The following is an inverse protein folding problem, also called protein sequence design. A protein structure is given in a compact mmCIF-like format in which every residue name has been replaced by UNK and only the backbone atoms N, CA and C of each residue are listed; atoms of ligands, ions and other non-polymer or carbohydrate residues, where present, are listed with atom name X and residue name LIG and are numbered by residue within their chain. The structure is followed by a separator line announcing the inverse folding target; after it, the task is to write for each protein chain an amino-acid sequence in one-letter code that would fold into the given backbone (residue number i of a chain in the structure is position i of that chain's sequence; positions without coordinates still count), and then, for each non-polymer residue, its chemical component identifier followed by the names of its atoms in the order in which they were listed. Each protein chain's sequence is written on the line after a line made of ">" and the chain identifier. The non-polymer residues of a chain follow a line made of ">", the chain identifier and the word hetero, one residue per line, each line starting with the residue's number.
data_IF_200904004779
#
_entry.id   IF_200904004779
#
_cell.length_a   1.000
_cell.length_b   1.000
_cell.length_c   1.000
_cell.angle_alpha   90.00
_cell.angle_beta   90.00
_cell.angle_gamma   90.00
#
_symmetry.space_group_name_H-M   'P 1'
#
loop_
_entity.id
_entity.type
_entity.pdbx_description
1 polymer ?
#
# COMPACT_ATOMS: atom_id res chain seq x y z
N UNK A 1 20.37 -29.16 -22.70
CA UNK A 1 19.08 -28.51 -22.97
C UNK A 1 18.35 -27.22 -22.88
N UNK A 2 17.90 -27.01 -24.28
CA UNK A 2 17.65 -25.38 -24.60
C UNK A 2 16.34 -24.63 -23.69
N UNK A 3 16.52 -23.61 -22.49
CA UNK A 3 15.05 -23.70 -22.28
C UNK A 3 15.20 -22.19 -21.92
N UNK A 4 13.95 -21.62 -21.90
CA UNK A 4 13.23 -20.28 -21.64
C UNK A 4 12.95 -20.53 -20.04
N UNK A 5 13.29 -19.48 -19.28
CA UNK A 5 12.74 -19.30 -17.69
C UNK A 5 12.50 -17.83 -17.94
N UNK A 6 11.31 -17.96 -16.97
CA UNK A 6 10.26 -17.45 -17.31
C UNK A 6 10.36 -16.62 -15.29
N UNK A 7 10.92 -15.97 -15.22
CA UNK A 7 11.13 -15.35 -13.35
C UNK A 7 9.70 -14.43 -12.98
N UNK A 8 9.46 -14.38 -11.41
CA UNK A 8 8.16 -13.40 -11.19
C UNK A 8 8.70 -12.37 -10.87
N UNK A 9 8.05 -10.78 -10.96
CA UNK A 9 8.42 -9.46 -10.96
C UNK A 9 8.74 -9.36 -9.44
N UNK A 10 9.47 -9.06 -9.56
CA UNK A 10 10.66 -8.42 -7.74
C UNK A 10 9.86 -7.42 -7.55
N UNK A 11 9.21 -6.71 -8.21
CA UNK A 11 7.93 -5.50 -7.59
C UNK A 11 6.81 -5.79 -6.94
N UNK A 12 6.30 -7.44 -7.00
CA UNK A 12 4.97 -7.01 -6.51
C UNK A 12 5.63 -6.99 -4.43
N UNK A 13 6.83 -8.10 -4.58
CA UNK A 13 7.14 -7.95 -2.87
C UNK A 13 7.55 -6.64 -2.16
N UNK A 14 8.31 -5.97 -3.04
CA UNK A 14 8.83 -4.49 -2.80
C UNK A 14 7.44 -3.40 -2.36
N UNK A 15 6.35 -4.00 -3.05
CA UNK A 15 5.28 -3.34 -3.12
C UNK A 15 4.20 -3.55 -1.52
N UNK A 16 4.60 -5.05 -1.43
CA UNK A 16 3.94 -5.32 -0.42
C UNK A 16 4.51 -4.29 1.05
N UNK A 17 5.88 -4.72 0.93
CA UNK A 17 7.42 -4.16 1.71
C UNK A 17 6.81 -2.75 2.17
N UNK A 18 6.23 -1.69 0.66
CA UNK A 18 6.24 -0.34 0.94
C UNK A 18 4.75 -0.29 1.35
N UNK A 19 3.82 -1.15 1.32
CA UNK A 19 2.11 -1.24 1.70
C UNK A 19 2.15 -1.41 3.52
N UNK A 20 2.93 -2.58 3.71
CA UNK A 20 3.37 -2.49 4.99
C UNK A 20 3.68 -1.53 6.09
N UNK A 21 5.16 -0.58 5.65
CA UNK A 21 5.90 -0.17 6.11
C UNK A 21 5.43 1.07 7.28
N UNK A 22 4.53 1.53 6.33
CA UNK A 22 3.79 2.81 7.21
C UNK A 22 3.42 2.54 8.35
N UNK A 23 2.64 1.29 8.74
CA UNK A 23 1.61 0.66 9.94
C UNK A 23 2.63 -0.11 10.78
N UNK A 24 3.59 -0.45 10.17
CA UNK A 24 4.65 -1.27 11.03
C UNK A 24 5.59 -0.03 11.55
N UNK A 25 5.76 1.32 11.15
CA UNK A 25 6.69 2.39 12.04
C UNK A 25 5.58 3.17 12.42
N UNK A 26 4.23 3.46 12.44
CA UNK A 26 2.97 3.61 13.19
C UNK A 26 2.74 2.96 14.01
N UNK A 27 2.70 1.65 14.07
CA UNK A 27 2.02 0.37 15.29
C UNK A 27 3.61 1.27 16.46
N UNK A 28 4.77 0.82 16.09
CA UNK A 28 6.00 0.80 16.52
C UNK A 28 6.48 2.08 17.38
N UNK A 29 5.56 3.46 16.88
CA UNK A 29 5.33 4.72 17.99
C UNK A 29 4.57 4.71 18.77
N UNK A 30 3.21 3.84 18.38
CA UNK A 30 2.02 3.92 19.39
C UNK A 30 2.54 3.40 20.86
N UNK A 31 3.49 1.96 20.31
CA UNK A 31 4.27 1.52 21.07
C UNK A 31 4.97 1.97 22.01
N UNK A 32 5.66 2.82 21.47
CA UNK A 32 7.06 3.45 22.62
C UNK A 32 6.25 4.52 22.81
N UNK A 33 5.31 5.37 22.70
CA UNK A 33 5.09 6.79 23.14
C UNK A 33 3.53 6.30 24.05
N UNK A 34 3.02 5.53 23.75
CA UNK A 34 1.68 5.89 24.14
C UNK A 34 1.60 5.04 26.14
N UNK A 35 1.16 4.95 26.69
CA UNK A 35 1.18 4.08 27.89
C UNK A 35 0.59 2.92 27.79
N UNK A 36 1.09 1.80 28.40
CA UNK A 36 1.12 0.47 28.49
C UNK A 36 -0.32 0.42 29.05
N UNK A 37 -1.51 -0.40 28.18
CA UNK A 37 -2.50 -0.73 28.63
C UNK A 37 -3.93 0.35 27.52
N UNK A 38 -3.80 1.67 27.28
CA UNK A 38 -4.04 2.63 26.56
C UNK A 38 -5.04 1.85 24.87
N UNK A 39 -6.03 1.62 24.43
CA UNK A 39 -6.40 1.28 23.22
C UNK A 39 -5.28 1.58 22.03
N UNK A 40 -4.63 2.64 21.66
CA UNK A 40 -3.36 3.09 21.01
C UNK A 40 -2.47 2.02 21.57
N UNK A 41 -1.73 1.78 22.24
CA UNK A 41 -1.07 0.77 22.93
C UNK A 41 -1.32 -0.43 22.16
N UNK A 42 -2.27 -1.17 22.71
CA UNK A 42 -2.91 -2.12 21.85
C UNK A 42 -2.96 -2.31 20.20
N UNK A 43 -3.71 -1.30 20.02
CA UNK A 43 -3.42 -0.78 18.10
C UNK A 43 -2.39 -0.61 17.98
N UNK A 44 -1.13 -0.53 18.25
CA UNK A 44 0.18 -0.14 17.86
C UNK A 44 0.75 -1.78 17.93
N UNK A 45 0.52 -2.83 18.81
CA UNK A 45 0.87 -3.73 18.80
C UNK A 45 0.14 -4.42 17.60
N UNK A 46 -0.80 -4.68 17.60
CA UNK A 46 -1.31 -5.49 16.49
C UNK A 46 -1.29 -4.59 15.14
N UNK A 47 -1.04 -3.87 15.12
CA UNK A 47 -0.78 -3.29 13.52
C UNK A 47 1.04 -3.56 13.48
N UNK A 48 1.82 -3.39 14.41
CA UNK A 48 3.16 -4.30 14.14
C UNK A 48 3.12 -5.31 13.91
N UNK A 49 2.37 -5.99 14.57
CA UNK A 49 2.65 -7.77 14.81
C UNK A 49 1.59 -8.19 13.10
N UNK A 50 0.60 -7.61 12.75
CA UNK A 50 0.24 -7.82 11.68
C UNK A 50 0.83 -7.46 10.40
N UNK A 51 0.76 -6.27 10.12
CA UNK A 51 1.77 -5.68 8.70
C UNK A 51 3.25 -6.02 9.25
N UNK A 52 4.09 -6.62 10.32
CA UNK A 52 5.01 -6.74 10.33
C UNK A 52 5.38 -7.95 9.74
N UNK A 53 4.61 -8.75 9.68
CA UNK A 53 4.86 -10.31 8.63
C UNK A 53 4.61 -9.96 7.41
N UNK A 54 4.09 -8.91 6.91
CA UNK A 54 4.20 -8.36 5.33
C UNK A 54 5.41 -8.12 5.11
N UNK A 55 6.39 -7.57 5.50
CA UNK A 55 8.02 -7.68 5.96
C UNK A 55 8.39 -8.41 5.31
N UNK A 56 9.11 -9.87 5.98
CA UNK A 56 9.42 -11.28 5.85
C UNK A 56 8.75 -11.96 4.86
N UNK A 57 7.57 -11.63 4.23
CA UNK A 57 7.13 -12.17 3.16
C UNK A 57 7.05 -11.59 1.98
N UNK A 58 7.15 -9.97 1.99
CA UNK A 58 7.68 -9.18 0.99
C UNK A 58 9.15 -9.17 0.59
N UNK A 59 10.46 -9.64 1.53
CA UNK A 59 11.26 -10.04 1.32
C UNK A 59 11.66 -11.05 0.41
N UNK A 60 11.27 -12.37 1.06
CA UNK A 60 11.10 -13.89 0.04
C UNK A 60 10.27 -13.62 -1.03
N UNK A 61 9.42 -12.85 -1.39
CA UNK A 61 9.03 -13.02 -2.67
C UNK A 61 9.75 -11.72 -3.27
N UNK A 62 10.00 -10.88 -3.08
CA UNK A 62 11.48 -9.75 -3.90
C UNK A 62 12.54 -10.92 -4.27
N UNK A 63 13.10 -11.87 -2.91
CA UNK A 63 14.42 -12.33 -3.48
C UNK A 63 14.05 -14.03 -3.82
N UNK A 64 13.13 -14.52 -4.10
CA UNK A 64 12.65 -15.43 -4.41
C UNK A 64 13.04 -15.74 -6.38
N UNK A 65 14.25 -16.13 -6.32
CA UNK A 65 14.97 -15.96 -8.10
C UNK A 65 14.60 -17.01 -8.61
N UNK A 66 13.78 -18.19 -7.90
CA UNK A 66 12.86 -19.68 -8.30
C UNK A 66 12.35 -19.29 -9.94
N UNK A 67 12.36 -20.18 -11.34
CA UNK A 67 11.68 -19.38 -12.33
C UNK A 67 9.76 -19.78 -12.01
N UNK A 68 8.81 -19.20 -12.27
CA UNK A 68 8.07 -19.40 -12.17
C UNK A 68 7.23 -20.33 -13.24
N UNK A 69 7.85 -19.86 -15.11
CA UNK A 69 7.54 -21.28 -15.60
C UNK A 69 8.50 -21.18 -16.43
N UNK A 70 8.99 -22.32 -16.98
CA UNK A 70 10.03 -22.95 -17.99
C UNK A 70 9.91 -23.78 -19.23
N UNK A 71 10.18 -23.27 -20.28
CA UNK A 71 9.85 -23.71 -21.27
C UNK A 71 10.82 -24.24 -22.06
N UNK A 72 10.62 -25.85 -22.17
CA UNK A 72 11.90 -26.77 -22.55
C UNK A 72 11.82 -26.77 -23.85
N UNK A 73 12.66 -27.25 -24.63
CA UNK A 73 12.90 -28.47 -25.80
C UNK A 73 11.48 -29.86 -25.76
N UNK A 74 10.94 -30.34 -24.20
CA UNK A 74 10.76 -31.20 -24.12
C UNK A 74 8.80 -31.07 -23.77
N UNK A 75 8.54 -29.16 -23.14
CA UNK A 75 7.47 -29.19 -22.87
C UNK A 75 7.66 -27.78 -21.79
N UNK A 76 6.31 -27.47 -21.13
CA UNK A 76 6.15 -26.19 -20.38
C UNK A 76 6.02 -27.09 -18.90
N UNK A 77 6.28 -26.56 -18.07
CA UNK A 77 6.32 -26.35 -16.53
C UNK A 77 6.09 -25.31 -16.36
N UNK A 78 5.31 -25.10 -15.04
CA UNK A 78 4.79 -23.96 -13.97
C UNK A 78 4.64 -24.63 -12.65
N UNK A 79 5.54 -24.03 -12.01
CA UNK A 79 5.93 -24.11 -10.77
C UNK A 79 4.99 -24.18 -9.73
N UNK A 80 4.09 -22.77 -10.05
CA UNK A 80 2.65 -22.72 -8.84
C UNK A 80 1.42 -23.68 -9.40
N UNK A 81 1.26 -24.62 -10.72
CA UNK A 81 0.07 -25.50 -10.48
C UNK A 81 0.51 -26.94 -9.92
N UNK A 82 1.77 -27.28 -9.52
CA UNK A 82 2.14 -28.22 -8.69
C UNK A 82 1.89 -29.90 -9.71
N UNK A 83 2.31 -29.02 -11.22
CA UNK A 83 1.73 -30.45 -12.49
C UNK A 83 2.80 -30.93 -13.09
N UNK A 84 2.99 -31.96 -13.15
CA UNK A 84 3.90 -32.16 -14.23
C UNK A 84 3.81 -31.39 -15.39
N UNK A 85 5.25 -31.49 -16.19
CA UNK A 85 5.86 -30.84 -17.01
C UNK A 85 4.83 -31.26 -18.60
N UNK A 86 4.14 -30.57 -19.39
CA UNK A 86 3.54 -30.79 -20.24
C UNK A 86 3.85 -31.02 -21.14
N UNK A 87 4.44 -32.30 -22.00
CA UNK A 87 5.12 -32.62 -23.34
C UNK A 87 4.48 -31.85 -24.60
N UNK A 88 5.44 -31.05 -25.58
CA UNK A 88 4.60 -30.39 -26.65
C UNK A 88 3.64 -31.59 -27.46
N UNK A 89 3.69 -32.33 -27.64
CA UNK A 89 3.33 -33.34 -28.02
C UNK A 89 2.01 -33.80 -27.89
N UNK A 90 1.47 -33.26 -26.27
CA UNK A 90 0.05 -32.90 -25.64
C UNK A 90 -0.52 -31.88 -25.82
N UNK A 91 0.09 -31.07 -26.18
CA UNK A 91 -0.27 -29.62 -26.85
C UNK A 91 -1.23 -29.69 -27.96
N UNK A 92 -2.39 -29.08 -27.64
CA UNK A 92 -3.35 -28.69 -29.14
C UNK A 92 -3.27 -27.70 -29.50
N UNK A 93 -3.75 -26.53 -28.23
CA UNK A 93 -3.26 -25.38 -28.73
C UNK A 93 -3.45 -24.70 -27.51
N UNK A 94 -2.82 -23.02 -27.48
CA UNK A 94 -3.10 -22.37 -26.50
C UNK A 94 -3.59 -20.63 -26.82
N UNK A 95 -4.02 -20.28 -26.38
CA UNK A 95 -4.98 -18.98 -26.49
C UNK A 95 -5.03 -18.00 -25.01
N UNK A 96 -4.74 -16.89 -25.22
CA UNK A 96 -4.98 -16.13 -23.98
C UNK A 96 -6.24 -15.54 -23.32
N UNK A 97 -6.05 -15.71 -22.16
CA UNK A 97 -7.83 -15.57 -21.25
C UNK A 97 -7.34 -14.37 -20.33
N UNK A 98 -8.61 -13.95 -20.15
CA UNK A 98 -8.32 -13.27 -19.16
C UNK A 98 -10.11 -12.95 -17.86
N UNK A 99 -9.21 -13.43 -17.05
CA UNK A 99 -9.99 -14.09 -15.60
C UNK A 99 -10.12 -12.87 -14.34
N UNK A 100 -10.82 -11.99 -14.12
CA UNK A 100 -10.69 -10.92 -13.32
C UNK A 100 -9.50 -9.93 -13.41
N UNK A 101 -9.03 -9.47 -14.62
CA UNK A 101 -8.11 -9.01 -14.84
C UNK A 101 -6.83 -9.60 -14.61
N UNK A 102 -6.51 -10.63 -14.61
CA UNK A 102 -5.55 -11.91 -14.29
C UNK A 102 -5.65 -12.42 -15.60
N UNK A 103 -4.37 -11.78 -16.43
CA UNK A 103 -4.10 -12.50 -17.80
C UNK A 103 -3.50 -13.93 -17.33
N UNK A 104 -4.38 -14.56 -17.89
CA UNK A 104 -3.25 -16.11 -17.96
C UNK A 104 -3.48 -16.92 -19.61
N UNK A 105 -2.67 -17.57 -19.64
CA UNK A 105 -2.51 -18.05 -21.11
C UNK A 105 -2.85 -19.83 -20.60
N UNK A 106 -4.55 -20.36 -21.14
CA UNK A 106 -5.04 -21.54 -21.35
C UNK A 106 -4.30 -22.45 -22.41
N UNK A 107 -4.09 -23.46 -21.71
CA UNK A 107 -3.06 -24.69 -23.25
C UNK A 107 -4.33 -25.38 -22.82
N UNK A 108 -4.91 -26.03 -23.99
CA UNK A 108 -5.77 -26.87 -24.33
C UNK A 108 -4.54 -28.51 -24.36
N UNK A 109 -4.82 -29.36 -23.42
CA UNK A 109 -4.08 -31.20 -23.77
C UNK A 109 -4.94 -31.54 -24.23
N UNK A 110 -4.48 -32.63 -24.81
CA UNK A 110 -4.53 -33.36 -25.08
C UNK A 110 -5.36 -34.75 -24.03
N UNK A 111 -5.75 -36.09 -24.23
CA UNK A 111 -6.21 -36.84 -22.94
C UNK A 111 -5.22 -37.50 -22.32
N UNK A 112 -4.12 -37.84 -23.04
CA UNK A 112 -2.69 -38.18 -22.25
C UNK A 112 -2.18 -37.15 -21.24
N UNK A 113 -2.70 -36.09 -20.94
CA UNK A 113 -2.64 -35.54 -19.96
C UNK A 113 -3.68 -35.64 -18.95
N UNK A 114 -2.33 -36.34 -17.92
CA UNK A 114 -3.43 -36.56 -16.49
C UNK A 114 -2.89 -35.58 -15.21
N UNK A 115 -3.67 -34.70 -14.60
CA UNK A 115 -3.34 -33.82 -13.60
C UNK A 115 -3.09 -34.91 -12.39
N UNK A 116 -2.01 -34.48 -11.70
CA UNK A 116 -1.98 -35.05 -10.36
C UNK A 116 -2.78 -35.02 -9.77
N UNK A 117 -3.21 -33.51 -9.14
CA UNK A 117 -4.27 -33.36 -8.78
C UNK A 117 -5.81 -32.86 -8.85
N UNK A 118 -6.66 -34.01 -9.22
CA UNK A 118 -7.86 -33.18 -9.24
C UNK A 118 -8.53 -32.55 -9.21
N UNK A 119 -9.19 -31.29 -9.82
CA UNK A 119 -9.98 -29.86 -9.32
C UNK A 119 -11.39 -30.26 -8.89
N UNK A 120 -11.19 -29.99 -8.12
CA UNK A 120 -12.52 -29.85 -7.16
C UNK A 120 -14.07 -29.95 -8.10
N UNK A 121 -14.65 -30.67 -8.32
CA UNK A 121 -15.80 -30.73 -9.17
C UNK A 121 -16.63 -29.64 -9.43
N UNK A 122 -16.47 -28.44 -8.16
CA UNK A 122 -17.21 -27.02 -8.87
C UNK A 122 -15.98 -26.44 -9.51
N UNK A 123 -15.04 -26.20 -9.43
CA UNK A 123 -13.32 -25.82 -10.08
C UNK A 123 -13.65 -26.45 -11.48
N UNK A 124 -14.19 -27.44 -11.75
CA UNK A 124 -14.10 -27.96 -13.09
C UNK A 124 -15.28 -27.59 -14.00
N UNK A 125 -16.40 -27.75 -13.04
CA UNK A 125 -17.42 -26.81 -13.76
C UNK A 125 -17.46 -24.95 -14.30
N UNK A 126 -16.57 -24.29 -13.12
CA UNK A 126 -16.69 -23.34 -13.31
C UNK A 126 -15.27 -23.10 -14.58
N UNK A 127 -14.39 -23.51 -14.80
CA UNK A 127 -13.40 -23.78 -15.75
C UNK A 127 -14.07 -24.09 -16.59
N UNK A 128 -14.80 -25.08 -17.21
CA UNK A 128 -15.92 -25.24 -18.76
C UNK A 128 -16.71 -23.98 -18.66
N UNK A 129 -17.25 -23.52 -17.77
CA UNK A 129 -18.12 -22.12 -17.80
C UNK A 129 -17.19 -20.67 -18.32
N UNK A 130 -16.29 -20.93 -18.32
CA UNK A 130 -15.19 -19.72 -18.26
C UNK A 130 -14.37 -20.00 -19.80
N UNK A 131 -14.78 -20.98 -20.31
CA UNK A 131 -13.63 -21.90 -21.26
C UNK A 131 -12.15 -21.62 -20.97
N UNK A 132 -12.25 -22.18 -19.79
CA UNK A 132 -10.51 -21.98 -19.12
C UNK A 132 -10.47 -23.40 -19.50
N UNK A 133 -9.54 -24.58 -19.98
CA UNK A 133 -8.66 -25.92 -20.02
C UNK A 133 -7.95 -25.84 -19.50
N UNK A 134 -8.06 -27.52 -19.25
CA UNK A 134 -6.98 -28.43 -18.74
C UNK A 134 -6.11 -27.79 -17.73
N UNK A 135 -5.19 -27.09 -18.92
CA UNK A 135 -3.87 -26.01 -17.97
C UNK A 135 -3.64 -24.79 -17.81
N UNK A 136 -3.68 -24.25 -17.11
CA UNK A 136 -3.75 -22.65 -16.96
C UNK A 136 -2.36 -22.18 -16.78
N UNK A 137 -1.72 -21.55 -17.65
CA UNK A 137 -0.05 -20.62 -17.14
C UNK A 137 -0.92 -19.14 -16.43
N UNK A 138 -0.41 -19.08 -14.96
CA UNK A 138 -0.44 -17.56 -13.88
C UNK A 138 0.30 -16.69 -14.80
N UNK A 139 0.17 -15.63 -15.63
CA UNK A 139 1.00 -14.71 -15.60
C UNK A 139 0.78 -13.50 -15.07
N UNK A 140 0.13 -13.17 -13.83
CA UNK A 140 -0.36 -12.32 -13.20
C UNK A 140 1.24 -11.94 -12.59
N UNK A 141 2.47 -12.86 -12.14
CA UNK A 141 3.34 -12.79 -11.64
C UNK A 141 4.69 -12.13 -13.00
N UNK A 142 4.66 -13.46 -13.81
CA UNK A 142 5.63 -12.94 -15.16
C UNK A 142 5.34 -11.40 -15.94
N UNK A 143 6.44 -11.03 -16.25
CA UNK A 143 6.71 -9.64 -17.22
C UNK A 143 6.70 -10.40 -18.91
N UNK A 144 5.36 -10.88 -19.28
CA UNK A 144 5.21 -11.30 -20.82
C UNK A 144 3.93 -10.80 -21.40
N UNK A 145 3.72 -10.77 -22.49
CA UNK A 145 2.88 -10.61 -22.82
C UNK A 145 1.75 -12.21 -23.54
N UNK A 146 0.56 -11.95 -23.18
CA UNK A 146 -0.12 -13.25 -22.91
C UNK A 146 -0.55 -13.37 -24.25
N UNK A 147 -0.61 -12.70 -25.62
CA UNK A 147 -0.86 -12.89 -27.10
C UNK A 147 0.46 -13.39 -27.47
N UNK A 148 1.91 -12.77 -27.23
CA UNK A 148 3.35 -13.44 -27.72
C UNK A 148 3.88 -14.56 -27.08
N UNK A 149 3.18 -14.91 -25.83
CA UNK A 149 3.37 -16.19 -25.34
C UNK A 149 2.55 -17.47 -26.08
N UNK A 150 1.17 -16.79 -26.07
CA UNK A 150 0.14 -18.01 -26.46
C UNK A 150 0.46 -18.38 -27.80
N UNK A 151 1.06 -17.21 -28.79
CA UNK A 151 1.63 -17.36 -30.44
C UNK A 151 3.05 -18.38 -30.25
N UNK A 152 3.32 -18.04 -29.40
CA UNK A 152 4.70 -18.67 -29.31
C UNK A 152 4.66 -20.60 -29.06
N UNK A 153 3.73 -20.44 -28.10
CA UNK A 153 3.51 -21.86 -27.62
C UNK A 153 2.55 -22.80 -28.64
N UNK A 154 2.17 -22.45 -29.11
CA UNK A 154 1.29 -22.75 -30.58
C UNK A 154 2.08 -23.24 -31.68
N UNK A 155 3.47 -22.49 -32.25
CA UNK A 155 4.04 -22.64 -32.69
C UNK A 155 5.22 -23.31 -32.61
N UNK A 156 5.63 -23.60 -31.44
CA UNK A 156 6.48 -24.91 -30.53
C UNK A 156 5.94 -26.02 -30.51
N UNK A 157 4.54 -25.95 -30.42
CA UNK A 157 3.68 -27.11 -29.97
C UNK A 157 4.04 -27.72 -31.54
N UNK A 158 3.88 -27.73 -32.93
CA UNK A 158 4.00 -27.94 -34.01
C UNK A 158 5.29 -28.54 -34.88
N UNK A 159 6.18 -27.91 -34.38
CA UNK A 159 7.59 -28.16 -34.87
C UNK A 159 8.30 -29.15 -34.55
N UNK A 160 9.18 -29.54 -35.03
CA UNK A 160 10.29 -30.92 -34.56
C UNK A 160 11.32 -30.13 -33.38
N UNK A 161 11.79 -31.13 -32.99
CA UNK A 161 12.64 -30.82 -31.93
C UNK A 161 14.01 -29.67 -32.21
N UNK A 162 14.62 -30.25 -33.41
CA UNK A 162 15.68 -29.01 -33.97
C UNK A 162 15.03 -27.36 -33.67
N UNK A 163 14.26 -27.52 -34.45
CA UNK A 163 13.27 -26.16 -34.59
C UNK A 163 12.85 -25.65 -33.45
N UNK A 164 12.58 -26.66 -32.50
CA UNK A 164 11.80 -25.87 -30.97
C UNK A 164 12.68 -25.40 -30.12
N UNK A 165 14.60 -26.08 -30.56
CA UNK A 165 15.58 -25.59 -30.00
C UNK A 165 15.88 -24.03 -30.47
N UNK A 166 16.03 -24.16 -32.11
CA UNK A 166 15.79 -22.59 -32.57
C UNK A 166 14.96 -21.46 -31.99
N UNK A 167 13.37 -21.95 -32.29
CA UNK A 167 12.42 -21.15 -31.67
C UNK A 167 12.70 -20.77 -29.83
N UNK A 168 13.05 -21.56 -29.29
CA UNK A 168 13.59 -21.29 -28.21
C UNK A 168 14.64 -20.37 -28.05
N UNK A 169 15.61 -20.70 -28.85
CA UNK A 169 17.22 -19.80 -28.45
C UNK A 169 16.48 -18.17 -28.97
N UNK A 170 16.11 -18.57 -29.81
CA UNK A 170 15.38 -16.74 -30.50
C UNK A 170 14.27 -15.85 -29.81
N UNK A 171 13.58 -16.50 -29.21
CA UNK A 171 12.73 -16.35 -28.58
C UNK A 171 13.16 -15.01 -27.26
N UNK A 172 12.80 -13.83 -27.69
CA UNK A 172 13.73 -12.87 -26.68
C UNK A 172 11.92 -12.28 -26.01
N UNK A 173 12.08 -12.07 -24.62
CA UNK A 173 11.45 -11.50 -23.95
C UNK A 173 11.17 -9.92 -23.80
N UNK A 174 10.57 -9.03 -24.26
CA UNK A 174 10.04 -8.13 -24.02
C UNK A 174 9.77 -7.39 -22.49
N UNK A 175 10.41 -7.19 -22.05
CA UNK A 175 10.67 -6.75 -20.52
C UNK A 175 9.67 -5.46 -21.01
N UNK A 176 8.62 -5.64 -20.16
CA UNK A 176 7.82 -3.91 -20.36
C UNK A 176 8.60 -2.95 -19.52
N UNK A 177 9.03 -1.91 -20.17
CA UNK A 177 9.68 -0.65 -19.60
C UNK A 177 8.93 -0.06 -18.73
N UNK A 178 9.36 0.41 -17.48
CA UNK A 178 8.37 1.21 -16.77
C UNK A 178 8.63 2.81 -17.18
N UNK A 179 7.02 2.86 -17.80
CA UNK A 179 6.81 4.27 -19.19
C UNK A 179 6.67 5.47 -18.45
N UNK A 180 6.70 6.73 -18.96
CA UNK A 180 6.68 8.05 -18.59
C UNK A 180 5.10 8.06 -17.75
N UNK A 181 4.28 7.14 -18.57
CA UNK A 181 2.71 6.85 -18.13
C UNK A 181 2.73 6.96 -16.45
N UNK A 182 3.25 5.98 -15.90
CA UNK A 182 3.51 5.19 -14.72
C UNK A 182 3.54 6.65 -13.55
N UNK A 183 4.72 7.41 -14.14
CA UNK A 183 5.20 8.51 -13.51
C UNK A 183 4.23 9.56 -12.96
N UNK A 184 3.50 9.88 -14.45
CA UNK A 184 2.26 10.92 -14.33
C UNK A 184 1.42 10.02 -13.79
N UNK A 185 0.81 9.19 -13.64
CA UNK A 185 -0.01 8.28 -12.58
C UNK A 185 0.48 8.21 -11.30
N UNK A 186 1.63 8.44 -10.91
CA UNK A 186 2.02 8.53 -9.32
C UNK A 186 1.74 9.59 -9.06
N UNK A 187 2.35 10.74 -9.62
CA UNK A 187 2.63 12.45 -9.40
C UNK A 187 1.35 12.88 -9.00
N UNK A 188 0.16 12.42 -10.17
CA UNK A 188 -1.37 12.67 -9.87
C UNK A 188 -2.40 12.03 -8.21
N UNK A 189 -1.49 11.27 -8.34
CA UNK A 189 -2.25 10.50 -6.75
C UNK A 189 -1.67 11.06 -5.55
N UNK A 190 -0.19 11.34 -5.76
CA UNK A 190 0.36 12.45 -5.01
C UNK A 190 -0.30 13.42 -4.04
N UNK A 191 0.00 14.34 -5.71
CA UNK A 191 -1.10 15.25 -5.70
C UNK A 191 -2.31 15.58 -5.17
N UNK A 192 -3.24 14.33 -5.27
CA UNK A 192 -4.41 14.83 -4.80
C UNK A 192 -4.54 14.01 -3.36
N UNK A 193 -3.65 13.36 -3.27
CA UNK A 193 -3.62 12.75 -1.55
C UNK A 193 -3.23 14.11 -0.59
N UNK A 194 -2.62 14.67 -1.13
CA UNK A 194 -1.69 16.28 -0.06
C UNK A 194 -3.16 17.07 -0.44
N UNK A 195 -3.55 17.15 -1.61
CA UNK A 195 -5.02 18.12 -1.60
C UNK A 195 -6.08 17.75 -0.62
N UNK A 196 -6.34 16.21 -0.76
CA UNK A 196 -7.91 16.04 -0.12
C UNK A 196 -6.92 16.14 1.86
N UNK A 197 -5.77 15.82 2.02
CA UNK A 197 -5.16 16.03 3.40
C UNK A 197 -5.75 17.33 3.99
N UNK A 198 -5.45 18.43 2.86
CA UNK A 198 -5.60 19.84 3.59
C UNK A 198 -6.92 20.18 3.23
N UNK A 199 -7.56 20.06 2.29
CA UNK A 199 -9.39 20.03 2.98
C UNK A 199 -9.65 19.14 4.34
N UNK A 200 -9.26 17.30 4.51
CA UNK A 200 -9.53 17.62 5.59
C UNK A 200 -8.89 18.31 7.02
N UNK A 201 -8.05 18.73 6.99
CA UNK A 201 -7.29 19.41 8.08
C UNK A 201 -7.87 20.64 8.60
N UNK A 202 -9.11 21.13 7.45
CA UNK A 202 -9.57 22.56 7.11
C UNK A 202 -10.94 22.43 8.10
N UNK A 203 -11.56 21.38 8.39
CA UNK A 203 -12.88 21.25 8.87
C UNK A 203 -13.43 19.22 9.07
N UNK A 204 -13.76 19.41 10.30
CA UNK A 204 -14.72 17.91 10.95
C UNK A 204 -15.54 17.52 10.03
N UNK A 205 -16.23 18.22 9.17
CA UNK A 205 -17.18 17.99 8.38
C UNK A 205 -16.83 17.37 7.45
N UNK A 206 -15.35 17.60 6.27
CA UNK A 206 -14.66 17.32 5.76
C UNK A 206 -14.34 16.23 5.49
N UNK A 207 -13.48 15.93 6.60
CA UNK A 207 -12.73 14.67 6.97
C UNK A 207 -14.35 13.86 7.10
N UNK A 208 -15.60 13.92 7.70
CA UNK A 208 -16.24 12.84 7.67
C UNK A 208 -16.82 12.49 6.31
N UNK A 209 -17.12 13.29 5.45
CA UNK A 209 -17.30 13.47 4.15
C UNK A 209 -16.28 12.18 3.63
N UNK A 210 -15.05 12.40 3.63
CA UNK A 210 -14.22 11.71 3.39
C UNK A 210 -13.96 10.00 3.77
N UNK A 211 -14.64 9.68 4.88
CA UNK A 211 -14.42 8.81 5.27
C UNK A 211 -15.96 8.19 4.85
N UNK A 212 -16.55 8.90 4.56
CA UNK A 212 -18.03 8.12 4.25
C UNK A 212 -17.68 7.85 2.74
N UNK A 213 -17.03 8.64 1.56
CA UNK A 213 -16.92 8.33 0.64
C UNK A 213 -16.02 6.98 0.37
N UNK A 214 -15.22 6.53 1.64
CA UNK A 214 -14.28 6.02 1.60
C UNK A 214 -15.07 4.70 1.62
N UNK A 215 -15.92 4.57 2.76
CA UNK A 215 -17.43 3.55 2.96
C UNK A 215 -18.05 2.98 2.04
N UNK A 216 -18.36 4.27 1.11
CA UNK A 216 -19.16 3.78 0.22
C UNK A 216 -18.20 2.90 -1.17
N UNK A 217 -17.31 3.81 -1.28
CA UNK A 217 -16.35 3.21 -2.41
C UNK A 217 -16.21 1.69 -1.74
N UNK A 218 -15.58 1.58 -0.49
CA UNK A 218 -15.38 -0.03 -0.14
C UNK A 218 -16.54 -0.68 0.05
N UNK A 219 -17.34 -0.73 0.01
CA UNK A 219 -19.05 -1.28 -0.40
C UNK A 219 -19.31 -1.31 -1.87
N UNK A 220 -18.95 -0.43 -2.79
CA UNK A 220 -18.82 -0.37 -4.18
C UNK A 220 -17.50 -1.38 -4.73
N UNK A 221 -16.40 -1.17 -4.67
CA UNK A 221 -15.96 -2.17 -4.47
C UNK A 221 -15.67 -3.65 -4.62
N UNK A 222 -16.41 -3.94 -3.44
CA UNK A 222 -16.59 -5.30 -2.61
C UNK A 222 -17.68 -6.03 -3.83
N UNK A 223 -18.78 -5.33 -4.21
CA UNK A 223 -19.95 -5.92 -4.81
C UNK A 223 -19.91 -6.01 -6.09
N UNK A 224 -19.32 -5.27 -6.86
CA UNK A 224 -18.69 -5.21 -8.10
C UNK A 224 -18.06 -6.00 -8.37
N UNK A 225 -18.08 -6.76 -10.42
CA UNK A 225 -17.37 -7.41 -11.08
C UNK A 225 -16.27 -6.68 -11.27
N UNK A 226 -15.17 -7.41 -11.42
CA UNK A 226 -13.35 -6.86 -11.36
C UNK A 226 -13.33 -5.91 -12.53
N UNK A 227 -13.89 -6.26 -13.38
CA UNK A 227 -14.08 -6.07 -15.39
C UNK A 227 -15.03 -4.60 -15.44
N UNK A 228 -15.59 -4.31 -14.20
CA UNK A 228 -16.49 -2.77 -14.63
C UNK A 228 -15.24 -1.69 -13.63
N UNK A 229 -15.37 -0.89 -14.80
CA UNK A 229 -14.76 0.40 -14.80
C UNK A 229 -15.29 0.94 -13.29
N UNK A 230 -16.45 1.00 -12.57
CA UNK A 230 -17.10 1.36 -11.33
C UNK A 230 -16.08 1.01 -10.03
N UNK A 231 -15.78 -0.28 -10.67
CA UNK A 231 -15.02 -1.05 -9.40
C UNK A 231 -13.76 -0.45 -9.10
N UNK A 232 -13.03 0.04 -10.27
CA UNK A 232 -11.63 0.37 -10.34
C UNK A 232 -11.53 1.73 -9.72
N UNK A 233 -12.92 2.64 -10.43
CA UNK A 233 -12.86 4.25 -9.53
C UNK A 233 -13.07 3.92 -7.93
N UNK A 234 -13.83 2.98 -7.51
CA UNK A 234 -14.59 2.69 -6.09
C UNK A 234 -13.01 2.24 -5.80
N UNK A 235 -12.35 1.53 -5.87
CA UNK A 235 -10.59 1.00 -5.22
C UNK A 235 -9.90 2.20 -4.80
N UNK A 236 -9.84 3.31 -5.94
CA UNK A 236 -9.03 4.11 -6.09
C UNK A 236 -9.41 5.14 -4.84
N UNK A 237 -10.71 5.27 -4.46
CA UNK A 237 -11.48 5.89 -3.99
C UNK A 237 -10.99 5.68 -2.38
N UNK A 238 -11.09 4.28 -2.30
CA UNK A 238 -10.80 3.74 -0.91
C UNK A 238 -9.35 3.66 -0.46
N UNK A 239 -8.50 3.30 -1.77
CA UNK A 239 -6.98 4.04 -1.15
C UNK A 239 -7.22 5.26 -1.07
N UNK A 240 -7.46 6.24 -1.59
CA UNK A 240 -7.13 7.62 -1.62
C UNK A 240 -7.77 7.61 -0.02
N UNK A 241 -8.75 7.67 0.07
CA UNK A 241 -9.15 7.71 1.52
C UNK A 241 -8.82 7.42 2.86
N UNK A 242 -8.21 5.88 2.51
CA UNK A 242 -7.18 4.95 3.53
C UNK A 242 -5.55 5.51 3.61
N UNK A 243 -5.37 5.99 2.70
CA UNK A 243 -3.87 7.08 2.25
C UNK A 243 -4.40 8.25 3.15
N UNK A 244 -5.29 9.14 3.06
CA UNK A 244 -5.82 10.61 3.55
C UNK A 244 -6.04 10.42 5.36
N UNK A 245 -6.47 9.12 5.47
CA UNK A 245 -7.05 8.79 6.99
C UNK A 245 -5.63 8.61 8.00
N UNK A 246 -4.48 7.70 7.19
CA UNK A 246 -3.30 7.34 8.09
C UNK A 246 -2.11 9.14 7.90
N UNK A 247 -2.43 9.64 6.60
CA UNK A 247 -1.78 11.10 6.57
C UNK A 247 -1.72 11.73 7.91
N UNK A 248 -3.52 12.08 8.04
CA UNK A 248 -4.09 12.97 8.67
C UNK A 248 -3.81 13.02 9.95
N UNK A 249 -4.10 11.48 9.99
CA UNK A 249 -3.55 10.84 11.95
C UNK A 249 -2.04 11.39 11.89
N UNK A 250 -1.35 10.80 11.18
CA UNK A 250 -0.07 11.00 11.29
C UNK A 250 0.55 12.32 11.77
N UNK A 251 -0.40 13.71 10.89
CA UNK A 251 -0.04 14.84 11.09
C UNK A 251 -0.78 15.06 12.55
N UNK A 252 -1.37 15.00 12.66
CA UNK A 252 -2.23 15.28 14.24
C UNK A 252 -1.44 14.78 15.50
N UNK A 253 -0.75 13.61 15.12
CA UNK A 253 0.06 13.24 16.10
C UNK A 253 1.43 14.18 15.91
N UNK A 254 1.93 14.22 14.86
CA UNK A 254 3.11 15.26 14.65
C UNK A 254 2.82 16.77 15.07
N UNK A 255 2.11 16.95 14.87
CA UNK A 255 1.56 18.00 15.58
C UNK A 255 1.17 18.39 17.27
N UNK A 256 0.74 17.80 17.74
CA UNK A 256 0.42 17.42 19.20
C UNK A 256 1.84 17.57 20.00
N UNK A 257 2.45 16.34 19.41
CA UNK A 257 4.23 16.12 20.02
C UNK A 257 5.08 17.34 19.77
N UNK A 258 4.86 18.06 18.34
CA UNK A 258 5.72 19.15 18.26
C UNK A 258 5.32 20.66 19.44
N UNK A 259 3.57 20.88 19.86
CA UNK A 259 3.39 21.63 20.45
C UNK A 259 3.20 21.22 22.02
N UNK A 260 3.53 19.78 22.10
CA UNK A 260 3.83 19.77 23.79
C UNK A 260 5.84 20.13 24.21
N UNK A 261 6.11 19.41 23.36
CA UNK A 261 7.80 19.79 22.83
C UNK A 261 8.03 21.46 23.35
N UNK A 262 7.61 21.84 22.82
CA UNK A 262 7.34 23.37 22.61
C UNK A 262 6.88 24.04 23.87
N UNK A 263 5.96 23.98 24.91
CA UNK A 263 5.39 24.32 25.76
C UNK A 263 6.16 24.08 26.88
N UNK A 264 6.83 22.66 27.42
CA UNK A 264 7.52 22.10 28.17
C UNK A 264 8.89 23.09 27.92
N UNK A 265 9.34 23.40 26.45
CA UNK A 265 10.72 24.41 26.65
C UNK A 265 10.60 25.74 26.57
N UNK A 266 9.23 26.09 26.88
CA UNK A 266 8.55 27.29 27.04
C UNK A 266 8.77 27.61 29.00
N UNK A 267 8.27 26.68 29.27
CA UNK A 267 8.06 26.53 30.65
C UNK A 267 9.59 26.06 31.59
N UNK A 268 10.24 25.52 30.81
CA UNK A 268 11.99 25.31 31.25
C UNK A 268 12.63 27.18 31.34
N UNK A 269 12.50 27.54 30.50
CA UNK A 269 12.64 29.05 30.20
C UNK A 269 12.23 29.86 31.02
N UNK A 270 10.91 29.61 31.26
CA UNK A 270 10.29 30.32 32.71
C UNK A 270 11.40 30.34 34.20
N UNK A 271 11.32 28.91 34.63
CA UNK A 271 11.68 28.21 35.47
C UNK A 271 13.49 29.02 35.66
N UNK A 272 13.99 29.12 34.34
CA UNK A 272 15.42 29.85 34.10
C UNK A 272 15.11 31.50 34.41
N UNK A 273 14.10 31.87 34.39
CA UNK A 273 14.49 33.39 34.24
C UNK A 273 13.74 34.29 35.13
N UNK A 274 12.78 33.61 35.94
CA UNK A 274 11.94 34.37 37.47
C UNK A 274 11.45 35.53 36.92
N UNK A 275 11.09 35.91 35.90
CA UNK A 275 9.93 37.31 35.50
C UNK A 275 9.45 36.16 34.35
N UNK A 276 7.95 36.83 34.28
CA UNK A 276 7.04 35.98 34.02
C UNK A 276 6.75 37.38 32.36
N UNK A 277 7.31 36.69 31.37
CA UNK A 277 7.36 37.99 30.26
C UNK A 277 5.86 38.25 29.81
N UNK A 278 6.14 39.39 29.38
CA UNK A 278 4.68 40.27 28.93
C UNK A 278 4.28 40.03 27.28
N UNK A 279 5.08 39.10 26.92
CA UNK A 279 4.61 39.02 25.27
C UNK A 279 5.97 37.64 24.79
N UNK A 280 4.80 37.14 23.94
CA UNK A 280 5.22 35.55 23.38
C UNK A 280 6.40 36.11 22.73
N UNK A 281 6.50 37.37 21.71
CA UNK A 281 7.80 37.43 20.55
C UNK A 281 9.35 37.55 21.44
N UNK A 282 9.15 37.84 22.74
CA UNK A 282 10.76 38.08 23.66
C UNK A 282 10.70 36.69 23.91
N UNK A 283 10.24 35.25 23.77
CA UNK A 283 10.94 34.15 24.10
C UNK A 283 11.07 33.49 22.96
N UNK A 284 10.52 33.70 21.34
CA UNK A 284 11.00 33.25 20.27
C UNK A 284 12.49 33.72 19.88
N UNK A 285 12.87 34.85 19.99
CA UNK A 285 14.42 35.15 19.88
C UNK A 285 15.12 34.00 20.34
N UNK A 286 14.77 34.15 21.79
CA UNK A 286 16.11 33.30 22.72
C UNK A 286 15.69 31.65 22.69
N UNK A 287 14.84 31.06 22.17
CA UNK A 287 14.70 29.92 22.48
C UNK A 287 14.69 28.79 20.69
N UNK A 288 15.53 29.72 20.03
CA UNK A 288 16.29 29.03 18.44
C UNK A 288 15.44 28.22 17.92
N UNK A 289 14.62 28.43 17.94
CA UNK A 289 13.69 27.92 17.08
C UNK A 289 14.14 26.76 15.60
N UNK A 290 13.57 25.96 15.17
CA UNK A 290 13.56 25.84 13.87
C UNK A 290 12.67 25.95 13.07
N UNK A 291 12.47 26.31 11.78
CA UNK A 291 11.15 26.80 10.91
C UNK A 291 10.15 25.88 11.16
N UNK A 292 9.90 24.44 11.41
CA UNK A 292 8.89 23.59 11.84
C UNK A 292 8.15 24.01 13.11
N UNK A 293 9.11 24.41 14.05
CA UNK A 293 9.31 24.73 15.62
C UNK A 293 8.38 26.10 15.45
N UNK A 294 9.12 26.83 14.79
CA UNK A 294 8.44 28.38 14.77
C UNK A 294 7.36 28.74 13.97
N UNK A 295 6.84 28.10 13.07
CA UNK A 295 5.20 28.13 12.33
C UNK A 295 4.40 27.31 13.79
N UNK A 296 4.86 26.48 14.36
CA UNK A 296 3.98 25.89 15.82
C UNK A 296 3.75 26.58 16.46
N UNK A 297 4.96 27.15 17.28
CA UNK A 297 4.87 28.67 17.93
C UNK A 297 4.12 29.68 17.48
N UNK A 298 3.97 30.33 16.49
CA UNK A 298 3.22 31.44 16.13
C UNK A 298 1.84 31.08 16.05
N UNK A 299 1.04 29.57 16.25
CA UNK A 299 -0.16 29.44 16.20
C UNK A 299 -0.61 29.44 17.70
N UNK A 300 0.23 28.76 18.91
CA UNK A 300 0.10 29.43 20.36
C UNK A 300 -0.69 30.77 20.89
N UNK A 301 -1.63 30.75 21.01
CA UNK A 301 -1.76 32.34 21.72
C UNK A 301 -1.85 31.84 23.36
N UNK A 302 -0.49 33.02 23.74
CA UNK A 302 -0.32 33.11 25.11
C UNK A 302 -1.43 34.41 25.83
N UNK A 303 -1.66 33.92 26.78
CA UNK A 303 -1.72 34.67 27.60
C UNK A 303 -1.85 34.97 28.97
N UNK A 304 -1.36 36.23 29.59
CA UNK A 304 -0.95 36.25 30.99
C UNK A 304 -1.99 36.74 32.05
N UNK A 305 -1.99 36.73 32.87
CA UNK A 305 -2.53 37.19 33.81
C UNK A 305 -1.51 37.73 34.94
N UNK A 306 -2.17 38.18 35.90
CA UNK A 306 -1.15 38.72 37.21
C UNK A 306 -0.27 37.35 38.20
N UNK A 307 -1.34 36.77 38.17
CA UNK A 307 -0.13 35.03 38.84
C UNK A 307 -0.02 33.84 38.00
N UNK A 308 -0.51 33.96 37.14
CA UNK A 308 -0.18 33.17 36.07
C UNK A 308 -0.35 32.77 34.53
N UNK A 309 0.17 32.34 33.64
CA UNK A 309 -0.08 32.46 32.19
C UNK A 309 -1.05 31.06 31.91
N UNK A 310 -1.09 31.19 30.54
CA UNK A 310 -2.33 30.43 29.78
C UNK A 310 -1.86 30.09 28.49
N UNK A 311 -1.52 29.06 27.89
CA UNK A 311 -0.98 28.89 26.71
C UNK A 311 -2.40 28.05 26.16
N UNK A 312 -3.14 28.50 25.07
CA UNK A 312 -3.98 28.21 24.42
C UNK A 312 -3.28 27.54 23.05
N UNK A 313 -3.57 26.29 22.55
CA UNK A 313 -3.05 26.36 21.50
C UNK A 313 -3.81 25.58 20.68
N UNK A 314 -4.31 25.98 18.96
CA UNK A 314 -5.35 25.62 18.49
C UNK A 314 -4.84 24.41 18.08
N UNK A 315 -5.33 22.93 18.41
CA UNK A 315 -5.26 21.29 17.78
C UNK A 315 -6.06 21.84 16.53
N UNK A 316 -5.35 20.69 15.53
CA UNK A 316 -6.39 20.57 14.39
C UNK A 316 -8.12 20.02 14.57
N UNK A 317 -8.83 20.38 13.73
CA UNK A 317 -9.85 20.12 13.74
C UNK A 317 -10.65 21.28 15.10
N UNK A 318 -10.03 22.86 15.25
CA UNK A 318 -10.39 23.83 15.68
C UNK A 318 -10.84 23.07 17.58
N UNK A 319 -10.09 22.03 17.93
CA UNK A 319 -9.79 21.69 19.33
C UNK A 319 -9.21 22.69 20.03
N UNK A 320 -9.14 23.57 21.65
CA UNK A 320 -8.65 24.08 21.66
C UNK A 320 -7.80 23.30 23.03
N UNK A 321 -6.75 23.53 23.41
CA UNK A 321 -5.82 22.82 24.56
C UNK A 321 -4.74 23.41 24.99
N UNK A 322 -6.03 24.01 26.68
CA UNK A 322 -5.10 25.19 27.41
C UNK A 322 -4.64 24.21 28.62
N UNK A 323 -3.50 25.09 28.31
CA UNK A 323 -2.54 24.67 29.45
C UNK A 323 -2.31 25.42 30.97
N UNK A 324 -2.59 25.28 31.62
CA UNK A 324 -2.80 26.09 33.25
C UNK A 324 -1.56 25.82 33.61
N UNK A 325 -0.57 26.86 33.94
CA UNK A 325 0.40 26.73 34.99
C UNK A 325 0.50 26.36 36.05
N UNK A 326 -0.36 27.22 36.70
CA UNK A 326 -1.31 26.81 38.45
C UNK A 326 -1.66 25.61 38.22
N UNK A 327 -1.85 24.54 37.79
CA UNK A 327 -1.93 22.74 37.76
C UNK A 327 -1.19 21.94 37.20
N UNK A 328 -0.32 22.96 36.36
CA UNK A 328 0.64 21.97 35.49
C UNK A 328 0.12 20.72 34.80
N UNK A 329 -1.10 21.26 34.55
CA UNK A 329 -2.00 20.35 33.46
C UNK A 329 -2.70 21.14 32.40
N UNK A 330 -2.88 20.00 31.42
CA UNK A 330 -3.47 20.09 29.94
C UNK A 330 -5.18 19.94 30.29
N UNK A 331 -6.03 20.91 30.04
CA UNK A 331 -7.03 20.96 29.89
C UNK A 331 -7.53 20.87 28.64
N UNK A 332 -8.27 20.35 28.02
CA UNK A 332 -9.54 19.81 26.75
C UNK A 332 -10.57 20.39 26.50
N UNK A 333 -10.52 21.67 26.09
CA UNK A 333 -11.80 22.41 25.85
C UNK A 333 -12.77 21.92 24.75
N UNK A 334 -13.71 21.80 24.96
CA UNK A 334 -14.88 21.31 24.11
C UNK A 334 -14.79 22.60 22.45
N UNK A 335 -14.99 21.79 21.40
CA UNK A 335 -15.39 23.36 20.07
C UNK A 335 -16.23 23.97 20.65
N UNK A 336 -16.05 25.45 20.97
CA UNK A 336 -16.93 26.37 20.37
C UNK A 336 -17.48 25.80 19.21
N UNK A 337 -18.84 25.78 19.36
CA UNK A 337 -19.95 25.68 18.15
C UNK A 337 -19.72 27.28 17.23
#
# INVERSE_FOLDING_TARGET
>A
MTEIKLYKRRTKGLKIIGMCLPFVVSGLWFVLKKPVGTANYIIGWISTCFFGLGIPIGLFQTFDKRPQIIISENGICDRTTNQDEVKWEQVIKAYPIDIFGKKIVSIVTDDTFIFKKKPFNYTEKINKKIGAKNFNLHLGQVNINEIELSNFINRVSNENIEERRNLIKSFKTKKTKFSCYYLKKILFYTISSITILKLTLSSVIVFWIVIGLMGISAIVARFQPENMTLRKYAFIGVLLGFINFFLLFTTVEIYENITEKLVIRIEEFYKQNSTLPTDIILIEKDLELNFIELYFFNQINYRSFDNYYEFETRLIFRRRKTYYTNISEYKLLAPRI
#
